data_IF_476930676688
#
_entry.id   IF_476930676688
#
_cell.length_a   1.000
_cell.length_b   1.000
_cell.length_c   1.000
_cell.angle_alpha   90.00
_cell.angle_beta   90.00
_cell.angle_gamma   90.00
#
_symmetry.space_group_name_H-M   'P 1'
#
loop_
_entity.id
_entity.type
_entity.pdbx_description
1 polymer ?
#
# COMPACT_ATOMS: atom_id res chain seq x y z
N UNK A 1 15.33 -14.11 -6.01
CA UNK A 1 14.62 -13.76 -6.63
C UNK A 1 15.41 -12.53 -7.41
N UNK A 2 15.79 -12.27 -8.32
CA UNK A 2 15.82 -10.99 -8.50
C UNK A 2 14.94 -9.92 -8.95
N UNK A 3 14.89 -9.02 -9.00
CA UNK A 3 14.02 -8.30 -9.63
C UNK A 3 13.27 -8.30 -10.94
N UNK A 4 14.25 -8.21 -11.59
CA UNK A 4 13.71 -8.67 -13.73
C UNK A 4 13.06 -9.95 -13.57
N UNK A 5 13.02 -10.37 -12.70
CA UNK A 5 12.30 -12.09 -12.35
C UNK A 5 10.73 -11.29 -11.84
N UNK A 6 10.66 -10.80 -10.82
CA UNK A 6 9.54 -10.37 -10.51
C UNK A 6 8.15 -9.80 -11.56
N UNK A 7 7.34 -10.32 -11.09
CA UNK A 7 5.97 -9.66 -12.11
C UNK A 7 5.89 -8.59 -11.87
N UNK A 8 5.82 -7.41 -12.22
CA UNK A 8 4.97 -5.95 -11.37
C UNK A 8 3.23 -5.87 -12.88
N UNK A 9 2.87 -5.29 -11.61
CA UNK A 9 1.20 -5.17 -12.16
C UNK A 9 0.90 -4.26 -11.45
N UNK A 10 0.27 -2.79 -12.01
CA UNK A 10 -0.18 -2.04 -11.75
C UNK A 10 -1.84 -2.15 -10.84
N UNK A 11 -1.42 -2.08 -9.41
CA UNK A 11 -2.63 -2.48 -8.53
C UNK A 11 -3.87 -1.36 -8.68
N UNK A 12 -4.96 -2.03 -8.47
CA UNK A 12 -6.28 -0.95 -8.05
C UNK A 12 -6.13 0.11 -6.90
N UNK A 13 -5.94 1.21 -7.45
CA UNK A 13 -5.64 2.44 -6.38
C UNK A 13 -6.79 2.31 -5.43
N UNK A 14 -8.19 2.51 -5.79
CA UNK A 14 -8.86 2.07 -5.11
C UNK A 14 -9.52 1.40 -4.56
N UNK A 15 -9.12 0.15 -4.76
CA UNK A 15 -9.19 -0.86 -4.06
C UNK A 15 -8.49 -1.04 -2.52
N UNK A 16 -7.12 -0.60 -3.11
CA UNK A 16 -5.94 -0.43 -2.30
C UNK A 16 -6.98 0.67 -0.98
N UNK A 17 -6.82 1.73 -1.82
CA UNK A 17 -7.58 2.29 -0.33
C UNK A 17 -8.86 1.82 0.57
N UNK A 18 -9.84 1.12 -0.25
CA UNK A 18 -11.12 0.94 0.45
C UNK A 18 -10.42 -0.51 1.17
N UNK A 19 -9.60 -1.25 1.24
CA UNK A 19 -8.95 -2.39 1.50
C UNK A 19 -8.34 -1.65 3.38
N UNK A 20 -7.47 0.05 3.06
CA UNK A 20 -7.16 0.33 4.19
C UNK A 20 -8.31 0.72 4.98
N UNK A 21 -9.01 1.39 4.64
CA UNK A 21 -10.41 2.15 5.03
C UNK A 21 -10.81 1.38 5.91
N UNK A 22 -11.00 0.10 5.29
CA UNK A 22 -11.90 -1.27 6.06
C UNK A 22 -11.09 -1.96 6.75
N UNK A 23 -9.90 -1.76 6.93
CA UNK A 23 -8.96 -2.47 8.54
C UNK A 23 -9.10 -1.59 9.38
N UNK A 24 -9.27 0.00 8.83
CA UNK A 24 -9.11 1.10 9.63
C UNK A 24 -10.42 1.37 10.38
N UNK A 25 -11.97 1.08 9.84
CA UNK A 25 -12.99 0.71 10.30
C UNK A 25 -13.52 -0.85 11.35
N UNK A 26 -12.62 -1.48 11.24
CA UNK A 26 -12.87 -3.02 12.24
C UNK A 26 -11.79 -2.76 12.86
N UNK A 27 -10.50 -1.96 13.00
CA UNK A 27 -10.14 -1.61 14.67
C UNK A 27 -10.20 -0.77 15.20
N UNK A 28 -11.49 0.62 14.86
CA UNK A 28 -12.37 0.88 15.88
C UNK A 28 -13.45 0.74 16.35
N UNK A 29 -14.14 -0.92 15.86
CA UNK A 29 -14.72 -1.48 16.25
C UNK A 29 -14.25 -3.20 17.25
N UNK A 30 -13.27 -2.92 17.11
CA UNK A 30 -12.46 -4.18 17.71
C UNK A 30 -12.08 -4.02 19.09
N UNK A 31 -12.72 -5.16 19.67
CA UNK A 31 -13.59 -5.46 21.20
C UNK A 31 -12.44 -6.06 22.25
N UNK A 32 -11.31 -6.22 21.50
CA UNK A 32 -10.10 -7.25 22.20
C UNK A 32 -8.73 -6.85 21.70
N UNK A 33 -7.75 -7.35 22.14
CA UNK A 33 -6.44 -7.45 21.89
C UNK A 33 -6.03 -8.09 20.53
N UNK A 34 -6.90 -9.47 21.13
CA UNK A 34 -6.58 -10.33 19.21
C UNK A 34 -7.02 -9.95 17.90
N UNK A 35 -8.53 -9.88 18.47
CA UNK A 35 -9.08 -8.85 17.27
C UNK A 35 -7.84 -7.64 16.72
N UNK A 36 -7.19 -6.80 17.55
CA UNK A 36 -6.86 -5.76 17.37
C UNK A 36 -5.18 -6.25 16.63
N UNK A 37 -4.78 -7.10 17.63
CA UNK A 37 -3.52 -7.76 17.03
C UNK A 37 -3.32 -8.45 15.09
N UNK A 38 -5.17 -8.91 15.00
CA UNK A 38 -4.93 -10.02 13.69
C UNK A 38 -4.80 -8.89 12.71
N UNK A 39 -5.82 -7.32 12.63
CA UNK A 39 -5.78 -6.48 12.12
C UNK A 39 -4.97 -5.54 11.96
N UNK A 40 -3.57 -5.67 12.71
CA UNK A 40 -1.52 -5.15 12.63
C UNK A 40 -1.60 -5.82 11.92
N UNK A 41 -1.33 -7.54 12.04
CA UNK A 41 -1.07 -8.48 10.77
C UNK A 41 -1.07 -8.29 9.67
N UNK A 42 -2.64 -7.76 9.43
CA UNK A 42 -3.08 -7.68 8.20
C UNK A 42 -2.94 -6.41 7.36
N UNK A 43 -2.85 -5.05 7.62
CA UNK A 43 -2.14 -3.65 7.63
C UNK A 43 -0.77 -3.71 7.19
N UNK A 44 -0.25 -4.57 8.05
CA UNK A 44 1.47 -5.01 7.86
C UNK A 44 1.38 -5.39 6.49
N UNK A 45 0.69 -6.67 6.52
CA UNK A 45 1.28 -7.36 4.83
C UNK A 45 0.42 -6.63 3.89
N UNK A 46 -0.46 -6.10 3.68
CA UNK A 46 -1.08 -4.80 3.11
C UNK A 46 0.02 -3.63 2.44
N UNK A 47 0.75 -3.18 3.32
CA UNK A 47 1.31 -2.49 3.46
C UNK A 47 3.00 -2.81 2.83
N UNK A 48 3.41 -4.10 3.03
CA UNK A 48 4.73 -4.59 2.36
C UNK A 48 4.14 -4.74 1.21
N UNK A 49 2.82 -5.38 0.75
CA UNK A 49 2.37 -5.67 -0.30
C UNK A 49 2.82 -4.24 -1.67
N UNK A 50 2.25 -3.41 -0.87
CA UNK A 50 1.92 -1.59 -1.72
C UNK A 50 3.36 -1.57 -1.79
N UNK A 51 4.32 -1.17 -0.51
CA UNK A 51 5.70 -0.81 -0.64
C UNK A 51 6.34 -1.96 -1.86
N UNK A 52 6.17 -3.01 -1.99
CA UNK A 52 6.75 -3.64 -2.74
C UNK A 52 7.02 -3.33 -4.47
N UNK A 53 5.30 -3.39 -4.87
CA UNK A 53 4.76 -3.03 -6.02
C UNK A 53 5.49 -1.46 -6.54
N UNK A 54 5.43 -0.43 -5.70
CA UNK A 54 5.85 1.01 -5.61
C UNK A 54 7.32 0.48 -5.94
N UNK A 55 8.23 -0.02 -5.36
CA UNK A 55 10.06 -0.27 -5.46
C UNK A 55 10.39 -0.65 -6.25
N UNK A 56 8.67 -1.42 -7.10
CA UNK A 56 9.71 -2.60 -8.10
C UNK A 56 9.32 -1.46 -9.48
N UNK A 57 8.28 -0.62 -9.64
CA UNK A 57 7.85 0.12 -10.52
C UNK A 57 9.14 1.30 -10.67
N UNK A 58 9.57 1.89 -9.16
CA UNK A 58 10.79 2.79 -9.27
C UNK A 58 11.79 1.85 -9.57
N UNK A 59 12.63 0.89 -9.71
CA UNK A 59 13.58 0.17 -9.79
C UNK A 59 13.07 0.32 -11.23
N UNK A 60 12.75 -0.47 -11.54
CA UNK A 60 12.61 -0.69 -13.40
C UNK A 60 12.74 0.73 -13.89
N UNK A 61 11.87 1.81 -13.76
CA UNK A 61 12.21 3.07 -14.29
C UNK A 61 13.69 3.66 -14.13
N UNK A 62 14.43 3.36 -13.27
CA UNK A 62 15.58 3.21 -12.81
C UNK A 62 16.65 2.78 -13.96
N UNK A 63 16.50 2.00 -13.82
CA UNK A 63 17.26 0.74 -15.06
C UNK A 63 16.94 1.48 -16.38
N UNK A 64 15.63 1.35 -16.67
CA UNK A 64 15.26 1.99 -18.17
C UNK A 64 14.48 3.37 -18.00
N UNK A 65 15.05 4.53 -18.30
CA UNK A 65 14.30 5.70 -17.96
C UNK A 65 13.52 5.99 -18.91
N UNK A 66 13.89 5.69 -20.44
CA UNK A 66 12.92 5.78 -21.67
C UNK A 66 12.26 4.84 -21.86
N UNK A 67 11.63 3.62 -21.37
CA UNK A 67 10.56 2.90 -21.03
C UNK A 67 9.09 3.68 -20.51
N UNK A 68 8.55 4.05 -21.72
CA UNK A 68 7.18 4.71 -20.84
C UNK A 68 6.00 4.29 -20.64
N UNK A 69 6.19 2.80 -20.07
CA UNK A 69 5.60 2.31 -19.31
C UNK A 69 5.94 3.10 -17.84
N UNK A 70 7.07 2.45 -17.26
CA UNK A 70 7.63 2.63 -16.18
C UNK A 70 7.58 4.09 -15.52
N UNK A 71 7.41 4.93 -17.17
CA UNK A 71 7.43 6.70 -16.57
C UNK A 71 5.75 6.98 -16.12
N UNK A 72 4.90 5.96 -17.01
CA UNK A 72 3.40 6.67 -16.54
C UNK A 72 3.20 5.77 -15.21
N UNK A 73 4.18 4.69 -14.74
CA UNK A 73 4.12 4.14 -13.55
C UNK A 73 4.19 5.15 -12.24
N UNK A 74 5.42 5.76 -13.06
CA UNK A 74 6.20 6.49 -11.67
C UNK A 74 4.72 7.87 -11.04
N UNK A 75 4.36 8.13 -12.40
CA UNK A 75 3.26 9.64 -12.63
C UNK A 75 1.98 8.71 -11.70
N UNK A 76 1.86 7.88 -12.01
CA UNK A 76 0.75 6.76 -11.09
C UNK A 76 0.95 6.68 -9.48
N UNK A 77 2.18 5.83 -9.31
CA UNK A 77 2.43 6.13 -8.04
C UNK A 77 2.73 7.90 -7.28
N UNK A 78 3.86 8.95 -7.74
CA UNK A 78 3.11 10.01 -7.55
C UNK A 78 2.04 10.46 -6.91
N UNK A 79 1.65 10.12 -7.94
CA UNK A 79 -0.40 10.64 -7.86
C UNK A 79 -1.02 9.77 -6.44
N UNK A 80 -0.89 8.51 -6.28
CA UNK A 80 -1.65 7.75 -5.44
C UNK A 80 -0.81 7.48 -4.27
N UNK A 81 0.33 7.62 -3.84
CA UNK A 81 1.23 8.19 -2.76
C UNK A 81 0.57 8.89 -1.83
N UNK A 82 0.35 9.80 -1.87
CA UNK A 82 -0.75 10.93 -1.11
C UNK A 82 -1.85 10.20 -0.59
N UNK A 83 -2.56 9.85 -1.28
CA UNK A 83 -3.90 9.57 -0.83
C UNK A 83 -3.94 8.59 0.00
N UNK A 84 -2.98 7.28 -0.26
CA UNK A 84 -2.74 6.31 0.18
C UNK A 84 -1.86 6.21 1.97
N UNK A 85 -1.07 7.74 1.91
CA UNK A 85 -0.61 8.45 3.40
C UNK A 85 -2.10 8.83 3.86
N UNK A 86 -3.04 9.10 3.19
CA UNK A 86 -4.15 10.14 4.01
C UNK A 86 -4.81 8.95 4.98
N UNK A 87 -4.97 7.41 4.20
CA UNK A 87 -5.68 6.26 4.50
C UNK A 87 -5.04 5.63 5.62
N UNK A 88 -3.65 5.78 5.48
CA UNK A 88 -2.40 5.24 6.60
C UNK A 88 -2.96 6.19 7.97
N UNK A 89 -2.56 7.86 7.53
CA UNK A 89 -2.88 8.36 8.63
C UNK A 89 -4.20 7.90 9.63
N UNK A 90 -5.53 8.00 8.75
CA UNK A 90 -6.10 7.49 9.59
C UNK A 90 -5.98 6.17 10.62
N UNK A 91 -5.61 5.37 9.86
CA UNK A 91 -5.44 3.98 10.44
C UNK A 91 -4.58 4.38 12.22
N UNK A 92 -3.38 4.83 12.06
CA UNK A 92 -2.63 5.37 13.01
C UNK A 92 -3.49 5.99 13.67
N UNK A 93 -4.36 7.00 13.39
CA UNK A 93 -5.33 7.73 14.12
C UNK A 93 -6.25 6.86 15.22
N UNK A 94 -6.43 5.53 14.34
CA UNK A 94 -7.94 4.44 15.13
C UNK A 94 -6.92 3.42 15.95
N UNK A 95 -5.35 3.43 15.63
CA UNK A 95 -4.28 2.71 16.78
C UNK A 95 -4.39 3.83 17.97
N UNK A 96 -4.23 5.28 18.29
CA UNK A 96 -3.81 6.01 19.27
C UNK A 96 -5.45 5.73 19.61
N UNK A 97 -6.05 5.82 19.17
CA UNK A 97 -7.67 5.80 19.81
C UNK A 97 -8.14 4.58 20.69
N UNK A 98 -7.07 3.55 20.15
CA UNK A 98 -7.96 1.96 20.59
C UNK A 98 -7.33 1.68 22.00
#
# INVERSE_FOLDING_TARGET
>A
MKFSQMKYERPDAEQLKAELNGLTEKLKAAKSYIEAKELFLAEEKLNKHISTLANLAHIRHTIDTRDAFYDGEMKFWNKVDPELEECQQGWTQAMLES
#
